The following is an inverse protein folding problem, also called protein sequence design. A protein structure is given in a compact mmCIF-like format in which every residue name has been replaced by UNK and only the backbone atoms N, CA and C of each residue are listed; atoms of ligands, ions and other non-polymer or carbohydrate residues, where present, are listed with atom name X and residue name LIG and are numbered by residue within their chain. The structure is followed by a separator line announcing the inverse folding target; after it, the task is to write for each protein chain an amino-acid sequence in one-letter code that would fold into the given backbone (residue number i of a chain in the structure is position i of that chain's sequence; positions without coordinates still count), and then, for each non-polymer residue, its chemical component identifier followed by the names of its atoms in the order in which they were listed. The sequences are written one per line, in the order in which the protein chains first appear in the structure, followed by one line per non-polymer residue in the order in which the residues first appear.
data_IF_133603140147
#
_entry.id   IF_133603140147
#
_cell.length_a   1.000
_cell.length_b   1.000
_cell.length_c   1.000
_cell.angle_alpha   90.00
_cell.angle_beta   90.00
_cell.angle_gamma   90.00
#
_symmetry.space_group_name_H-M   'P 1'
#
loop_
_entity.id
_entity.type
_entity.pdbx_description
1 polymer ?
#
# COMPACT_ATOMS: atom_id res chain seq x y z
N UNK A 1 -27.24 17.54 25.30
CA UNK A 1 -26.10 16.78 25.24
C UNK A 1 -25.15 17.44 24.11
N UNK A 2 -25.39 18.62 23.69
CA UNK A 2 -24.09 18.79 22.29
C UNK A 2 -23.16 20.11 22.43
N UNK A 3 -23.22 20.65 23.73
CA UNK A 3 -22.18 21.63 23.82
C UNK A 3 -20.86 21.29 24.28
N UNK A 4 -20.68 20.11 24.99
CA UNK A 4 -19.35 19.97 25.50
C UNK A 4 -18.58 19.34 24.49
N UNK A 5 -18.80 18.95 23.10
CA UNK A 5 -18.05 18.33 22.29
C UNK A 5 -16.98 19.52 21.44
N UNK A 6 -17.98 21.30 21.05
CA UNK A 6 -17.16 22.30 20.51
C UNK A 6 -16.41 22.17 21.45
N UNK A 7 -16.19 22.79 22.25
CA UNK A 7 -15.00 23.00 23.51
C UNK A 7 -13.71 22.69 23.95
N UNK A 8 -13.76 21.20 23.53
CA UNK A 8 -12.94 20.48 23.88
C UNK A 8 -11.73 20.34 22.40
N UNK A 9 -12.35 20.75 21.38
CA UNK A 9 -12.22 20.77 20.24
C UNK A 9 -11.03 22.40 19.94
N UNK A 10 -11.62 22.83 20.58
CA UNK A 10 -11.24 24.23 20.68
C UNK A 10 -10.20 24.73 21.08
N UNK A 11 -10.34 23.95 22.41
CA UNK A 11 -9.15 23.77 23.20
C UNK A 11 -7.82 22.88 22.54
N UNK A 12 -8.08 21.80 21.73
CA UNK A 12 -7.15 20.71 21.52
C UNK A 12 -6.70 21.63 20.00
N UNK A 13 -7.17 22.55 19.58
CA UNK A 13 -6.58 23.33 18.33
C UNK A 13 -5.94 24.27 18.80
N UNK A 14 -6.19 25.53 19.74
CA UNK A 14 -5.58 26.11 20.17
C UNK A 14 -4.49 25.90 20.71
N UNK A 15 -4.41 24.74 21.42
CA UNK A 15 -2.53 24.04 22.59
C UNK A 15 -2.23 23.72 20.60
N UNK A 16 -2.94 23.35 19.70
CA UNK A 16 -1.78 22.85 18.60
C UNK A 16 -1.49 23.54 18.08
N UNK A 17 -2.30 25.30 17.73
CA UNK A 17 -1.85 25.93 17.41
C UNK A 17 -0.54 26.92 17.94
N UNK A 18 -0.50 26.97 19.55
CA UNK A 18 0.34 27.44 20.05
C UNK A 18 2.07 26.75 20.09
N UNK A 19 1.80 25.74 19.90
CA UNK A 19 3.31 24.67 19.78
C UNK A 19 3.95 24.71 18.50
N UNK A 20 3.29 24.68 16.96
CA UNK A 20 3.89 24.52 16.07
C UNK A 20 4.52 25.65 15.57
N UNK A 21 4.77 26.78 16.45
CA UNK A 21 6.40 27.73 16.02
C UNK A 21 7.59 27.15 16.50
N UNK A 22 7.85 25.98 17.28
CA UNK A 22 9.29 25.53 17.25
C UNK A 22 9.39 24.33 16.15
N UNK A 23 10.36 25.59 15.62
CA UNK A 23 11.23 24.83 14.03
C UNK A 23 11.68 23.68 14.09
N UNK A 24 11.17 22.70 14.57
CA UNK A 24 12.07 21.15 14.23
C UNK A 24 11.23 20.47 13.04
N UNK A 25 11.83 20.12 12.25
CA UNK A 25 11.53 19.21 10.88
C UNK A 25 10.63 17.93 11.65
N UNK A 26 11.02 17.18 12.90
CA UNK A 26 10.36 16.28 13.45
C UNK A 26 9.05 16.75 13.85
N UNK A 27 8.57 17.93 14.59
CA UNK A 27 7.36 18.45 14.66
C UNK A 27 6.33 18.02 13.32
N UNK A 28 7.19 18.74 12.34
CA UNK A 28 6.11 18.65 11.41
C UNK A 28 5.74 17.73 10.80
N UNK A 29 6.77 16.37 10.60
CA UNK A 29 6.64 14.83 10.37
C UNK A 29 5.35 14.55 11.22
N UNK A 30 5.79 14.41 12.94
CA UNK A 30 4.55 13.77 13.35
C UNK A 30 3.55 14.63 13.32
N UNK A 31 2.85 15.84 13.14
CA UNK A 31 1.75 16.39 12.59
C UNK A 31 1.16 16.24 11.18
N UNK A 32 1.80 15.76 10.30
CA UNK A 32 1.46 15.47 8.89
C UNK A 32 0.94 14.11 9.01
N UNK A 33 1.62 12.95 9.91
CA UNK A 33 1.20 11.68 10.30
C UNK A 33 -0.11 11.52 10.91
N UNK A 34 -0.19 12.16 12.07
CA UNK A 34 -1.11 12.50 13.06
C UNK A 34 -2.42 12.68 11.89
N UNK A 35 -2.29 13.94 11.09
CA UNK A 35 -3.15 14.13 9.82
C UNK A 35 -3.66 13.35 9.13
N UNK A 36 -2.69 13.00 8.72
CA UNK A 36 -2.77 11.89 7.53
C UNK A 36 -3.95 10.74 7.67
N UNK A 37 -3.41 10.11 9.33
CA UNK A 37 -3.97 9.05 10.22
C UNK A 37 -5.52 9.62 10.45
N UNK A 38 -5.84 10.51 11.04
CA UNK A 38 -6.88 10.86 10.70
C UNK A 38 -7.78 10.87 10.02
N UNK A 39 -7.05 12.25 8.87
CA UNK A 39 -7.95 12.29 7.98
C UNK A 39 -8.51 10.59 6.80
N UNK A 40 -7.64 9.81 7.05
CA UNK A 40 -8.17 8.20 6.79
C UNK A 40 -9.08 7.62 7.49
N UNK A 41 -9.18 7.92 8.98
CA UNK A 41 -10.24 7.32 9.86
C UNK A 41 -11.51 8.40 9.38
N UNK A 42 -11.26 9.19 9.18
CA UNK A 42 -12.72 10.12 8.70
C UNK A 42 -12.93 9.63 7.07
N UNK A 43 -12.43 10.04 6.16
CA UNK A 43 -12.92 8.88 5.20
C UNK A 43 -13.28 7.90 5.02
N UNK A 44 -13.02 6.43 6.00
CA UNK A 44 -13.40 5.35 6.19
C UNK A 44 -14.73 5.34 7.21
N UNK A 45 -14.99 7.18 7.76
CA UNK A 45 -16.22 7.20 8.84
C UNK A 45 -17.34 7.57 7.26
N UNK A 46 -16.97 8.29 6.76
CA UNK A 46 -17.56 9.58 6.10
C UNK A 46 -18.65 7.89 4.84
N UNK A 47 -17.47 6.98 4.61
CA UNK A 47 -17.78 6.11 3.39
C UNK A 47 -18.71 4.83 4.44
N UNK A 48 -18.55 4.70 5.51
CA UNK A 48 -19.53 3.94 6.08
C UNK A 48 -20.85 4.52 6.64
N UNK A 49 -20.81 5.87 6.72
CA UNK A 49 -21.98 6.72 6.36
C UNK A 49 -22.87 6.67 5.36
N UNK A 50 -21.94 7.21 4.49
CA UNK A 50 -23.09 7.52 3.23
C UNK A 50 -23.24 5.84 2.45
N UNK A 51 -22.92 4.63 2.94
CA UNK A 51 -23.13 3.10 2.32
C UNK A 51 -24.42 2.78 2.73
N UNK A 52 -24.99 3.46 4.53
CA UNK A 52 -26.03 3.42 5.78
C UNK A 52 -27.39 3.91 4.58
N UNK A 53 -27.45 4.78 3.81
CA UNK A 53 -28.12 5.81 3.34
C UNK A 53 -28.57 5.42 1.95
N UNK A 54 -27.99 4.29 1.13
CA UNK A 54 -27.87 3.82 0.29
C UNK A 54 -28.75 2.31 0.04
N UNK A 55 -28.73 2.05 1.51
CA UNK A 55 -29.52 0.56 1.60
C UNK A 55 -31.11 0.64 1.62
N UNK A 56 -31.74 2.24 1.37
CA UNK A 56 -33.37 2.35 1.79
C UNK A 56 -33.71 2.47 0.08
N UNK A 57 -32.88 2.30 -1.24
CA UNK A 57 -33.37 2.57 -2.58
C UNK A 57 -33.26 0.93 -2.63
N UNK A 58 -33.89 -0.28 -2.77
CA UNK A 58 -33.14 -1.45 -2.91
C UNK A 58 -33.25 -1.77 -4.48
N UNK A 59 -33.01 -3.16 -4.75
CA UNK A 59 -33.14 -3.91 -5.67
C UNK A 59 -32.55 -3.46 -7.09
N UNK A 60 -31.09 -3.56 -7.21
CA UNK A 60 -30.92 -3.89 -8.83
C UNK A 60 -29.23 -4.05 -8.82
N UNK A 61 -28.59 -3.72 -7.33
CA UNK A 61 -26.87 -4.25 -6.93
C UNK A 61 -26.20 -5.32 -7.07
N UNK A 62 -26.86 -6.22 -6.39
CA UNK A 62 -26.74 -7.65 -6.05
C UNK A 62 -25.84 -8.39 -6.05
N UNK A 63 -25.50 -8.67 -7.03
CA UNK A 63 -24.64 -9.60 -8.22
C UNK A 63 -23.12 -9.00 -8.07
N UNK A 64 -22.90 -7.80 -7.44
CA UNK A 64 -21.65 -7.17 -8.14
C UNK A 64 -21.16 -6.47 -6.64
N UNK A 65 -21.83 -6.46 -5.86
CA UNK A 65 -21.38 -6.17 -4.17
C UNK A 65 -20.77 -7.50 -2.95
N UNK A 66 -20.89 -8.40 -3.61
CA UNK A 66 -20.75 -10.12 -2.85
C UNK A 66 -18.79 -9.75 -2.21
N UNK A 67 -17.83 -8.85 -3.41
CA UNK A 67 -16.76 -8.88 -3.51
C UNK A 67 -15.97 -7.72 -3.04
N UNK A 68 -16.56 -6.95 -2.45
CA UNK A 68 -15.97 -5.12 -2.12
C UNK A 68 -15.89 -5.61 -0.48
N UNK A 69 -14.38 -6.04 0.03
CA UNK A 69 -13.70 -5.90 1.44
C UNK A 69 -13.89 -4.85 2.22
N UNK A 70 -15.08 -4.35 2.73
CA UNK A 70 -15.19 -3.04 3.43
C UNK A 70 -14.25 -2.95 4.46
N UNK A 71 -13.87 -1.59 4.10
CA UNK A 71 -12.92 -1.17 4.89
C UNK A 71 -12.74 -1.06 6.70
N UNK A 72 -12.30 -2.34 7.31
CA UNK A 72 -12.52 -2.68 8.68
C UNK A 72 -11.32 -1.31 9.74
N UNK A 73 -11.99 -0.93 10.50
CA UNK A 73 -10.38 -0.60 11.52
C UNK A 73 -9.69 -0.99 12.54
N UNK A 74 -9.93 -2.59 11.89
CA UNK A 74 -9.49 -3.46 12.94
C UNK A 74 -7.76 -3.52 11.73
N UNK A 75 -8.19 -3.51 10.89
CA UNK A 75 -7.50 -3.45 9.66
C UNK A 75 -6.11 -2.47 9.11
N UNK A 76 -6.45 -1.42 9.80
CA UNK A 76 -5.71 -0.13 9.83
C UNK A 76 -4.89 -0.07 11.21
N UNK A 77 -5.35 -0.25 11.94
CA UNK A 77 -4.56 -0.44 13.45
C UNK A 77 -3.06 -0.89 13.17
N UNK A 78 -2.50 -2.17 12.60
CA UNK A 78 -1.39 -2.69 12.80
C UNK A 78 -0.25 -1.79 11.67
N UNK A 79 -1.09 -1.33 10.60
CA UNK A 79 0.35 -0.67 9.80
C UNK A 79 -0.08 0.85 10.31
N UNK A 80 -1.50 1.55 10.76
CA UNK A 80 -0.70 2.69 11.28
C UNK A 80 0.06 2.73 12.61
N UNK A 81 -0.09 1.92 13.67
CA UNK A 81 1.03 1.38 14.90
C UNK A 81 2.31 1.22 14.41
N UNK A 82 2.48 0.69 12.97
CA UNK A 82 3.84 0.90 12.82
C UNK A 82 4.46 2.37 12.21
N UNK A 83 3.82 3.13 11.50
CA UNK A 83 3.71 4.01 10.86
C UNK A 83 4.13 4.87 12.42
N UNK A 84 3.43 5.15 13.45
CA UNK A 84 3.55 5.93 14.22
C UNK A 84 4.82 5.55 15.09
N UNK A 85 5.28 4.21 15.41
CA UNK A 85 6.06 3.56 15.82
C UNK A 85 7.44 4.06 15.10
N UNK A 86 7.38 4.09 13.73
CA UNK A 86 8.71 4.84 12.99
C UNK A 86 8.66 6.35 13.05
N UNK A 87 8.01 7.18 12.97
CA UNK A 87 7.70 8.59 13.46
C UNK A 87 8.70 8.78 15.08
N UNK A 88 8.02 7.95 16.21
CA UNK A 88 8.27 7.91 17.27
C UNK A 88 9.78 7.42 17.85
N UNK A 89 10.25 6.66 16.51
CA UNK A 89 11.44 6.14 16.29
C UNK A 89 12.82 7.08 16.06
N UNK A 90 12.20 7.98 15.00
CA UNK A 90 12.74 9.20 14.42
C UNK A 90 13.13 10.10 15.41
N UNK A 91 12.14 10.50 16.46
CA UNK A 91 12.09 11.68 16.86
C UNK A 91 12.99 11.38 18.45
N UNK A 92 13.42 9.86 18.54
CA UNK A 92 14.26 9.39 19.53
C UNK A 92 15.59 8.82 19.82
N UNK A 93 16.09 8.33 20.92
CA UNK A 93 17.36 7.54 20.84
C UNK A 93 17.11 6.66 19.90
N UNK A 94 16.17 5.85 19.79
CA UNK A 94 15.83 4.57 19.66
C UNK A 94 15.99 3.81 18.10
N UNK A 95 16.52 4.80 17.36
CA UNK A 95 16.92 5.05 16.10
C UNK A 95 19.26 4.83 16.25
N UNK A 96 19.47 5.35 16.98
CA UNK A 96 20.79 5.56 17.24
C UNK A 96 21.26 4.25 18.25
N UNK A 97 20.20 3.77 19.23
CA UNK A 97 20.61 2.64 19.82
C UNK A 97 20.91 1.32 18.82
N UNK A 98 19.47 1.10 17.50
CA UNK A 98 19.47 -0.21 17.15
C UNK A 98 20.37 0.11 15.79
N UNK A 99 20.76 1.33 15.15
CA UNK A 99 22.01 1.33 14.59
C UNK A 99 23.41 0.80 14.83
N UNK A 100 24.10 1.27 16.13
CA UNK A 100 25.07 1.07 16.54
C UNK A 100 24.90 -0.45 16.73
N UNK A 101 24.21 -0.96 17.07
CA UNK A 101 23.89 -2.35 17.70
C UNK A 101 24.55 -2.84 16.21
N UNK A 102 22.97 -2.83 15.28
CA UNK A 102 23.47 -3.21 13.96
C UNK A 102 24.75 -3.34 13.46
N UNK A 103 25.45 -2.38 12.77
CA UNK A 103 26.59 -1.56 12.47
C UNK A 103 27.83 -2.56 13.26
N UNK A 104 27.76 -2.46 14.36
CA UNK A 104 29.01 -3.16 14.93
C UNK A 104 29.11 -4.72 14.98
N UNK A 105 27.91 -4.74 14.65
CA UNK A 105 27.79 -6.80 14.14
C UNK A 105 28.03 -6.79 12.85
N UNK A 106 27.66 -6.19 12.09
CA UNK A 106 28.02 -6.69 10.33
C UNK A 106 29.39 -5.80 10.22
N UNK A 107 29.70 -5.32 10.85
CA UNK A 107 31.32 -5.19 10.67
C UNK A 107 31.39 -4.45 9.33
N UNK A 108 30.61 -3.52 8.84
CA UNK A 108 30.54 -2.90 7.89
C UNK A 108 30.48 -3.61 6.49
N UNK A 109 30.15 -4.48 6.61
CA UNK A 109 29.99 -5.54 5.42
C UNK A 109 28.50 -5.15 4.99
N UNK A 110 28.58 -5.38 3.12
CA UNK A 110 27.09 -5.09 3.00
C UNK A 110 26.65 -6.06 2.06
N UNK A 111 25.77 -6.51 2.10
CA UNK A 111 24.65 -7.01 0.96
C UNK A 111 23.75 -6.60 0.29
N UNK A 112 24.03 -6.53 -0.77
CA UNK A 112 23.14 -6.00 -1.96
C UNK A 112 22.06 -6.65 -2.56
N UNK A 113 21.97 -7.94 -1.88
CA UNK A 113 20.28 -8.80 -2.45
C UNK A 113 19.02 -8.44 -2.19
N UNK A 114 18.92 -7.39 -1.39
CA UNK A 114 17.51 -6.60 -0.57
C UNK A 114 17.25 -5.75 -2.04
N UNK A 115 17.78 -4.91 -3.11
CA UNK A 115 17.46 -4.39 -4.04
C UNK A 115 17.11 -4.82 -4.95
N UNK A 116 16.94 -6.53 -5.33
CA UNK A 116 16.31 -7.41 -5.74
C UNK A 116 15.20 -8.28 -5.27
N UNK A 117 15.42 -8.41 -3.78
CA UNK A 117 14.47 -9.12 -3.13
C UNK A 117 13.13 -8.68 -2.81
N UNK A 118 13.40 -6.97 -2.65
CA UNK A 118 12.01 -6.41 -2.24
C UNK A 118 11.28 -6.78 -3.31
N UNK A 119 11.15 -7.26 -4.29
CA UNK A 119 10.66 -7.28 -6.06
C UNK A 119 9.71 -8.96 -5.28
N UNK A 120 10.75 -9.77 -4.82
CA UNK A 120 10.01 -11.50 -4.65
C UNK A 120 8.88 -11.57 -4.47
N UNK A 121 8.31 -10.37 -3.08
CA UNK A 121 6.88 -11.18 -2.98
C UNK A 121 6.08 -10.46 -4.05
N UNK A 122 5.99 -9.67 -4.92
CA UNK A 122 5.10 -9.54 -5.81
C UNK A 122 5.26 -10.39 -6.72
N UNK A 123 6.49 -10.94 -7.22
CA UNK A 123 6.40 -11.73 -8.70
C UNK A 123 5.64 -12.99 -7.76
N UNK A 124 5.90 -13.49 -6.80
CA UNK A 124 5.24 -14.59 -6.20
C UNK A 124 3.92 -14.61 -5.99
N UNK A 125 3.29 -13.28 -5.94
CA UNK A 125 1.39 -13.29 -6.20
C UNK A 125 1.15 -13.75 -7.50
N UNK A 126 2.36 -14.00 -8.59
CA UNK A 126 1.81 -14.42 -10.21
C UNK A 126 2.08 -15.58 -10.03
N UNK A 127 3.60 -15.89 -9.75
CA UNK A 127 4.33 -16.90 -9.50
C UNK A 127 3.24 -18.47 -9.16
N UNK A 128 2.54 -18.39 -7.49
CA UNK A 128 2.01 -19.61 -7.20
C UNK A 128 0.45 -19.81 -8.53
N UNK A 129 0.31 -18.85 -8.48
CA UNK A 129 -0.80 -19.33 -9.58
C UNK A 129 -0.50 -20.06 -10.58
N UNK A 130 0.60 -19.99 -10.86
CA UNK A 130 1.09 -21.07 -12.25
C UNK A 130 1.95 -22.09 -11.53
N UNK A 131 1.98 -22.11 -10.36
CA UNK A 131 2.29 -23.73 -9.67
C UNK A 131 0.98 -24.09 -9.08
N UNK A 132 -0.03 -24.36 -9.44
CA UNK A 132 -1.49 -24.58 -9.12
C UNK A 132 -2.06 -24.21 -7.92
N UNK A 133 -1.41 -23.34 -7.06
CA UNK A 133 -2.27 -22.58 -5.95
C UNK A 133 -3.32 -21.19 -6.30
N UNK A 134 -4.50 -22.33 -5.88
CA UNK A 134 -5.49 -21.16 -6.17
C UNK A 134 -5.25 -19.29 -5.78
N UNK A 135 -5.39 -18.47 -6.26
CA UNK A 135 -5.71 -17.09 -6.01
C UNK A 135 -7.12 -16.75 -6.01
N UNK A 136 -6.88 -15.76 -4.96
CA UNK A 136 -8.71 -15.25 -4.77
C UNK A 136 -8.92 -14.20 -6.45
N UNK A 137 -8.21 -13.73 -6.83
CA UNK A 137 -8.31 -12.74 -7.99
C UNK A 137 -8.18 -13.36 -9.00
N UNK A 138 -8.60 -13.07 -10.15
CA UNK A 138 -7.88 -13.31 -11.69
C UNK A 138 -7.05 -12.89 -11.70
N UNK A 139 -5.61 -12.69 -12.33
CA UNK A 139 -4.78 -12.36 -13.10
C UNK A 139 -4.35 -10.85 -13.81
N UNK A 140 -6.09 -10.61 -14.22
CA UNK A 140 -6.28 -8.97 -14.83
C UNK A 140 -6.35 -8.23 -13.04
N UNK A 141 -7.21 -9.05 -12.65
CA UNK A 141 -7.90 -7.94 -10.97
C UNK A 141 -6.44 -8.00 -10.37
N UNK A 142 -5.49 -8.93 -9.96
CA UNK A 142 -4.57 -9.26 -9.11
C UNK A 142 -3.39 -8.19 -10.09
N UNK A 143 -3.06 -7.51 -11.30
CA UNK A 143 -2.53 -6.45 -12.12
C UNK A 143 -3.29 -5.19 -11.57
N UNK A 144 -4.50 -4.89 -11.81
CA UNK A 144 -4.89 -3.74 -11.02
C UNK A 144 -5.03 -3.57 -9.88
N UNK A 145 -4.76 -4.35 -8.79
CA UNK A 145 -4.81 -4.18 -7.29
C UNK A 145 -3.38 -3.93 -7.31
N UNK A 146 -2.36 -4.58 -7.97
CA UNK A 146 -0.96 -4.30 -7.65
C UNK A 146 -0.65 -2.84 -8.07
N UNK A 147 -0.79 -2.27 -9.49
CA UNK A 147 -0.57 -1.55 -10.04
C UNK A 147 -1.33 -0.08 -9.12
N UNK A 148 -2.31 -0.09 -8.29
CA UNK A 148 -3.17 0.49 -7.56
C UNK A 148 -2.80 0.96 -6.21
N UNK A 149 -2.19 -0.48 -5.56
CA UNK A 149 -1.31 -0.21 -4.56
C UNK A 149 0.10 0.09 -4.20
N UNK A 150 0.83 -0.04 -5.41
CA UNK A 150 2.22 0.44 -5.58
C UNK A 150 2.42 2.35 -6.63
N UNK A 151 1.36 2.50 -6.77
CA UNK A 151 0.85 3.98 -7.15
C UNK A 151 0.72 4.52 -6.24
N UNK A 152 0.06 4.20 -5.14
CA UNK A 152 -0.65 4.70 -3.81
C UNK A 152 0.75 4.35 -2.40
N UNK A 153 1.35 3.54 -2.84
CA UNK A 153 2.18 3.37 -1.93
C UNK A 153 3.61 4.37 -2.51
N UNK A 154 3.75 4.75 -3.70
CA UNK A 154 4.74 5.39 -4.21
C UNK A 154 4.69 7.22 -4.19
N UNK A 155 3.10 7.28 -4.23
CA UNK A 155 3.32 8.65 -3.94
C UNK A 155 3.38 9.10 -2.49
N UNK A 156 2.76 8.19 -1.33
CA UNK A 156 3.41 8.22 -0.07
C UNK A 156 4.35 8.35 0.45
N UNK A 157 5.44 7.48 -0.02
CA UNK A 157 6.68 7.06 0.38
C UNK A 157 7.55 8.37 -0.54
N UNK A 158 7.14 8.73 -1.63
CA UNK A 158 7.99 9.85 -2.25
C UNK A 158 7.15 11.33 -1.51
N UNK A 159 6.19 11.63 -1.28
CA UNK A 159 5.44 12.59 -0.36
C UNK A 159 6.28 12.66 0.98
N UNK A 160 6.20 11.77 1.43
CA UNK A 160 7.01 11.81 2.76
C UNK A 160 8.47 12.16 2.78
N UNK A 161 9.20 11.60 1.75
CA UNK A 161 10.23 12.09 1.81
C UNK A 161 10.85 13.00 1.33
N UNK A 162 10.13 14.30 0.70
CA UNK A 162 10.28 15.14 0.26
C UNK A 162 10.44 16.00 1.17
N UNK A 163 9.27 15.94 2.33
CA UNK A 163 8.83 17.08 3.01
C UNK A 163 9.55 16.60 4.49
N UNK A 164 10.17 15.08 5.31
CA UNK A 164 10.80 15.03 6.16
C UNK A 164 11.98 15.11 5.48
N UNK A 165 13.19 14.97 4.94
CA UNK A 165 14.05 15.28 4.87
C UNK A 165 15.12 14.87 5.80
N UNK A 166 15.32 13.58 6.05
CA UNK A 166 15.65 12.90 7.31
C UNK A 166 17.43 12.12 6.70
N UNK A 167 18.18 12.19 7.09
CA UNK A 167 19.46 12.22 6.87
C UNK A 167 19.65 10.52 7.17
N UNK A 168 20.22 10.15 5.98
CA UNK A 168 20.30 8.26 6.14
C UNK A 168 21.28 8.06 7.32
N UNK A 169 21.36 6.74 7.70
CA UNK A 169 22.65 6.93 8.85
C UNK A 169 24.06 6.75 8.23
N UNK A 170 24.03 6.18 7.15
CA UNK A 170 25.22 6.49 6.44
C UNK A 170 25.54 7.53 5.71
N UNK A 171 24.65 8.66 5.83
CA UNK A 171 25.25 10.36 5.73
C UNK A 171 25.27 10.28 4.44
N UNK A 172 24.50 9.07 3.61
CA UNK A 172 24.89 9.63 1.99
C UNK A 172 23.61 10.22 1.09
N UNK A 173 22.23 10.78 2.10
CA UNK A 173 21.54 11.17 1.35
C UNK A 173 20.59 11.69 2.68
N UNK A 174 19.53 12.74 2.38
CA UNK A 174 18.45 13.34 3.04
C UNK A 174 16.91 12.98 3.25
N UNK A 175 17.30 11.74 2.56
CA UNK A 175 15.72 11.12 1.80
C UNK A 175 15.45 9.33 2.51
N UNK A 176 16.00 9.58 4.01
CA UNK A 176 15.98 8.25 4.70
C UNK A 176 14.36 7.91 5.08
N UNK A 177 13.76 8.72 5.57
CA UNK A 177 12.28 8.15 5.87
C UNK A 177 11.64 8.63 4.75
N UNK A 178 10.05 7.37 4.32
CA UNK A 178 10.57 5.85 5.31
C UNK A 178 11.68 5.20 3.93
N UNK A 179 11.96 4.38 4.24
CA UNK A 179 12.17 3.07 3.74
C UNK A 179 11.63 2.34 2.67
N UNK A 180 11.70 3.20 1.15
CA UNK A 180 11.57 2.53 0.13
C UNK A 180 11.05 1.23 -0.30
N UNK A 181 12.60 0.44 -0.04
CA UNK A 181 12.53 -1.06 -0.30
C UNK A 181 11.40 -1.77 0.59
N UNK A 182 11.46 -1.66 2.05
CA UNK A 182 10.58 -1.65 2.87
C UNK A 182 9.24 -1.91 2.99
N UNK A 183 8.78 -0.36 2.09
CA UNK A 183 7.09 -0.38 1.56
C UNK A 183 7.48 -1.40 0.33
N UNK A 184 8.21 -1.33 -0.65
CA UNK A 184 7.82 -2.23 -1.67
C UNK A 184 7.44 -3.30 -1.42
N UNK A 185 8.92 -4.23 -0.64
CA UNK A 185 8.39 -5.41 -0.14
C UNK A 185 6.95 -5.77 0.31
N UNK A 186 6.97 -4.80 1.58
CA UNK A 186 5.16 -5.13 2.20
C UNK A 186 4.18 -4.90 1.61
N UNK A 187 4.22 -4.24 0.61
CA UNK A 187 2.91 -3.82 -0.36
C UNK A 187 2.60 -5.21 -1.19
N UNK A 188 3.54 -5.45 -1.80
CA UNK A 188 3.84 -7.08 -2.48
C UNK A 188 3.44 -8.27 -1.71
N UNK A 189 4.24 -8.29 -0.36
CA UNK A 189 3.96 -8.98 0.80
C UNK A 189 2.37 -9.04 0.91
N UNK A 190 2.11 -8.09 1.36
CA UNK A 190 -0.15 -7.86 1.70
C UNK A 190 -0.27 -8.05 0.82
N UNK A 191 -0.18 -8.16 -0.46
CA UNK A 191 -0.69 -8.34 -1.20
C UNK A 191 -0.80 -10.10 -1.70
N UNK A 192 -0.01 -10.27 -1.63
CA UNK A 192 0.18 -11.89 -1.63
C UNK A 192 -0.12 -12.76 -0.27
N UNK A 193 -0.54 -12.31 0.82
CA UNK A 193 -1.27 -12.31 1.86
C UNK A 193 -2.64 -12.48 1.26
N UNK A 194 -3.30 -11.04 1.28
CA UNK A 194 -4.93 -10.94 0.34
C UNK A 194 -5.01 -12.14 -0.36
N UNK A 195 -4.39 -12.57 -1.71
CA UNK A 195 -4.43 -13.18 -2.27
C UNK A 195 -4.63 -15.04 -2.35
N UNK A 196 -3.74 -15.47 -0.72
CA UNK A 196 -3.48 -16.72 -1.23
C UNK A 196 -3.78 -17.45 0.76
N UNK A 197 -4.21 -16.00 1.82
CA UNK A 197 -3.97 -16.57 3.28
C UNK A 197 -5.10 -17.79 3.26
N UNK A 198 -6.58 -17.91 2.61
CA UNK A 198 -7.46 -18.63 2.55
C UNK A 198 -7.29 -20.32 2.11
N UNK A 199 -6.41 -19.94 1.02
CA UNK A 199 -6.15 -21.37 0.09
C UNK A 199 -4.53 -22.12 0.81
N UNK A 200 -4.14 -20.78 1.17
CA UNK A 200 -2.54 -21.37 1.87
C UNK A 200 -1.76 -20.87 3.08
N UNK A 201 -1.98 -20.51 4.15
CA UNK A 201 -1.69 -19.42 4.66
C UNK A 201 0.00 -19.68 4.67
N UNK A 202 0.77 -21.12 4.52
CA UNK A 202 2.10 -20.65 4.08
C UNK A 202 2.75 -20.01 3.20
N UNK A 203 1.93 -19.84 2.24
CA UNK A 203 2.56 -18.82 1.18
C UNK A 203 2.44 -17.40 1.62
N UNK A 204 1.35 -16.97 2.33
CA UNK A 204 1.10 -15.65 3.12
C UNK A 204 2.57 -15.55 3.76
N UNK A 205 2.58 -16.10 5.11
CA UNK A 205 3.83 -16.58 5.75
C UNK A 205 4.90 -16.37 5.33
N UNK A 206 5.71 -16.96 4.14
CA UNK A 206 7.02 -16.70 3.08
C UNK A 206 6.71 -15.36 3.15
N UNK A 207 5.80 -15.08 2.28
CA UNK A 207 6.14 -13.38 1.88
C UNK A 207 6.28 -12.40 3.12
N UNK A 208 5.40 -12.45 4.45
CA UNK A 208 5.98 -11.84 5.44
C UNK A 208 7.58 -12.21 5.98
N UNK A 209 8.21 -13.19 6.12
CA UNK A 209 9.34 -13.66 5.85
C UNK A 209 10.79 -13.09 5.09
N UNK A 210 10.18 -12.96 3.44
CA UNK A 210 10.58 -12.18 2.49
C UNK A 210 10.77 -10.74 3.41
N UNK A 211 10.01 -10.10 3.39
CA UNK A 211 9.66 -9.14 3.56
C UNK A 211 10.38 -8.38 4.88
N UNK A 212 10.21 -8.71 5.86
CA UNK A 212 10.87 -8.83 7.10
C UNK A 212 12.35 -9.21 7.08
N UNK A 213 12.80 -9.81 6.08
CA UNK A 213 14.28 -10.22 5.85
C UNK A 213 15.01 -8.92 4.76
N UNK A 214 14.05 -8.47 4.02
CA UNK A 214 14.66 -7.16 3.29
C UNK A 214 14.63 -5.85 4.22
N UNK A 215 13.54 -5.70 5.35
CA UNK A 215 13.59 -4.60 5.91
C UNK A 215 14.93 -4.78 7.63
N UNK A 216 15.31 -6.02 7.48
CA UNK A 216 16.55 -6.49 8.04
C UNK A 216 17.97 -6.20 7.26
N UNK A 217 17.78 -6.49 6.47
CA UNK A 217 19.02 -5.92 5.40
C UNK A 217 19.04 -4.18 5.12
N UNK A 218 17.94 -3.41 5.00
CA UNK A 218 18.44 -2.23 5.41
C UNK A 218 18.98 -1.56 6.18
N UNK A 219 18.92 -1.75 7.23
CA UNK A 219 19.43 -1.70 8.65
C UNK A 219 20.69 -2.35 8.47
N UNK A 220 21.15 -3.41 8.39
CA UNK A 220 22.58 -4.01 8.53
C UNK A 220 23.39 -3.72 7.04
N UNK A 221 22.60 -2.90 5.87
CA UNK A 221 23.51 -2.16 4.99
C UNK A 221 23.97 -0.59 5.79
N UNK A 222 23.50 0.16 6.62
CA UNK A 222 23.59 1.23 7.16
C UNK A 222 22.87 2.03 6.58
N UNK A 223 21.55 1.68 5.44
CA UNK A 223 20.90 2.29 4.69
C UNK A 223 19.54 3.28 5.18
N UNK A 224 18.85 2.72 6.39
CA UNK A 224 17.89 3.39 6.99
C UNK A 224 18.08 3.27 8.56
N UNK A 225 17.32 4.04 9.06
CA UNK A 225 17.00 3.64 10.34
C UNK A 225 15.80 2.31 10.73
N UNK A 226 15.92 1.90 12.15
CA UNK A 226 14.59 1.55 12.26
C UNK A 226 13.35 2.19 12.22
N UNK A 227 12.68 3.44 12.54
CA UNK A 227 12.21 4.21 12.52
C UNK A 227 11.61 3.93 10.56
N UNK A 228 12.73 3.74 9.64
CA UNK A 228 12.32 4.32 8.31
C UNK A 228 11.76 3.13 7.93
N UNK A 229 12.29 1.87 8.52
CA UNK A 229 11.59 0.15 8.29
C UNK A 229 10.44 0.45 8.73
N UNK A 230 10.42 0.96 10.17
CA UNK A 230 8.77 0.51 10.53
C UNK A 230 7.48 1.13 9.28
N UNK A 231 8.26 2.66 9.22
CA UNK A 231 7.36 3.35 8.55
C UNK A 231 6.92 3.09 7.63
N UNK A 232 7.99 2.35 6.36
CA UNK A 232 8.06 1.84 5.50
C UNK A 232 7.20 0.51 5.33
N UNK A 233 7.07 -0.48 6.19
CA UNK A 233 6.42 -1.93 6.15
C UNK A 233 5.06 -0.88 6.12
N UNK A 234 4.67 -0.33 7.42
CA UNK A 234 2.92 0.69 7.78
C UNK A 234 2.81 1.12 6.64
N UNK A 235 3.23 1.87 5.67
CA UNK A 235 2.77 2.67 4.51
C UNK A 235 2.74 1.50 3.36
N UNK A 236 3.45 0.35 2.99
CA UNK A 236 3.05 -0.41 2.16
C UNK A 236 1.73 -1.63 2.57
N UNK A 237 1.95 -1.96 3.72
CA UNK A 237 0.68 -2.67 4.28
C UNK A 237 -0.59 -1.75 3.93
N UNK A 238 -1.11 -0.83 4.20
CA UNK A 238 -1.94 0.64 4.07
C UNK A 238 -2.31 0.81 2.49
N UNK A 239 -0.92 0.33 2.01
CA UNK A 239 -1.44 0.74 0.70
C UNK A 239 -1.97 -0.41 -0.37
N UNK A 240 -1.54 -1.31 0.02
CA UNK A 240 -2.17 -3.03 -0.24
C UNK A 240 -3.46 -2.48 0.03
N UNK A 241 -3.87 -2.54 1.41
CA UNK A 241 -5.12 -2.91 1.85
C UNK A 241 -6.04 -1.95 0.80
N UNK A 242 -5.26 -0.28 0.86
CA UNK A 242 -6.09 0.86 0.14
C UNK A 242 -6.82 0.40 -1.12
N UNK A 243 -5.67 -0.34 -1.84
CA UNK A 243 -5.81 -0.74 -3.43
C UNK A 243 -7.16 -1.98 -3.02
N UNK A 244 -7.06 -3.23 -2.30
CA UNK A 244 -8.62 -4.13 -2.17
C UNK A 244 -9.82 -3.13 -1.98
N UNK A 245 -9.64 -2.08 -1.15
CA UNK A 245 -11.08 -1.47 -1.19
C UNK A 245 -11.27 -0.32 -2.30
N UNK A 246 -10.11 0.06 -2.82
CA UNK A 246 -10.76 0.81 -3.95
C UNK A 246 -11.12 -0.03 -5.31
N UNK A 247 -10.65 -1.37 -4.91
CA UNK A 247 -10.64 -2.25 -6.47
C UNK A 247 -11.97 -2.24 -7.58
N UNK A 248 -13.32 -2.26 -6.35
CA UNK A 248 -14.27 -1.76 -6.77
C UNK A 248 -14.38 -1.24 -8.30
N UNK A 249 -13.91 0.45 -7.87
CA UNK A 249 -14.34 1.42 -8.52
C UNK A 249 -13.30 0.99 -9.52
N UNK A 250 -11.83 0.71 -9.38
CA UNK A 250 -10.73 0.58 -10.43
C UNK A 250 -11.22 -0.38 -11.17
N UNK A 251 -11.67 -1.57 -10.92
CA UNK A 251 -11.99 -2.71 -11.80
C UNK A 251 -13.62 -2.06 -12.89
N UNK A 252 -14.21 -0.97 -12.35
CA UNK A 252 -15.18 -0.19 -13.01
C UNK A 252 -14.55 0.67 -14.57
N UNK A 253 -13.67 1.13 -13.81
CA UNK A 253 -12.85 2.29 -14.73
C UNK A 253 -12.29 1.33 -15.95
N UNK A 254 -11.85 0.54 -15.81
CA UNK A 254 -11.41 -0.48 -16.82
C UNK A 254 -11.94 -0.99 -17.46
N UNK A 255 -13.22 -1.70 -17.08
CA UNK A 255 -13.89 -2.38 -17.57
C UNK A 255 -14.99 -1.24 -18.95
N UNK A 256 -15.07 -0.30 -18.50
CA UNK A 256 -15.81 0.66 -19.12
C UNK A 256 -15.43 1.06 -20.38
N UNK A 257 -13.27 0.85 -20.77
CA UNK A 257 -12.77 1.02 -21.71
C UNK A 257 -12.60 -0.09 -22.39
N UNK A 258 -13.29 -1.58 -22.02
CA UNK A 258 -12.97 -2.77 -22.86
C UNK A 258 -14.23 -2.73 -23.94
N UNK A 259 -15.97 -2.03 -23.56
CA UNK A 259 -16.77 -2.24 -24.12
C UNK A 259 -16.51 -1.10 -25.66
N UNK A 260 -15.75 -0.40 -25.98
CA UNK A 260 -15.16 0.24 -26.66
C UNK A 260 -14.88 -0.59 -27.62
N UNK A 261 -13.84 -1.66 -27.54
CA UNK A 261 -13.32 -2.41 -28.58
C UNK A 261 -13.87 -3.28 -29.99
N UNK A 262 -13.85 -2.55 -30.86
CA UNK A 262 -14.34 -3.17 -31.73
C UNK A 262 -14.02 -4.52 -32.38
N UNK A 263 -14.76 -6.10 -32.30
CA UNK A 263 -13.89 -7.01 -32.59
C UNK A 263 -13.77 -7.17 -34.08
N UNK A 264 -12.58 -7.60 -34.31
CA UNK A 264 -12.72 -7.65 -35.99
C UNK A 264 -12.19 -9.66 -36.17
N UNK A 265 -13.07 -10.29 -36.91
CA UNK A 265 -12.32 -11.38 -37.51
C UNK A 265 -12.52 -11.33 -39.01
N UNK A 266 -10.87 -11.84 -39.05
CA UNK A 266 -11.00 -11.75 -40.86
C UNK A 266 -10.76 -13.44 -40.50
N UNK A 267 -11.50 -13.98 -41.61
CA UNK A 267 -11.65 -15.46 -42.12
C UNK A 267 -11.28 -15.64 -43.90
N UNK A 268 -10.55 -16.44 -44.31
CA UNK A 268 -11.10 -16.89 -46.02
C UNK A 268 -12.01 -16.98 -46.39
N UNK A 269 -12.77 -16.14 -47.74
CA UNK A 269 -13.60 -16.57 -48.45
C UNK A 269 -13.31 -17.40 -49.47
N UNK A 270 -13.96 -18.95 -49.58
CA UNK A 270 -13.83 -19.69 -50.71
C UNK A 270 -15.01 -20.34 -51.32
N UNK A 271 -15.41 -19.77 -52.85
CA UNK A 271 -16.24 -19.92 -53.23
C UNK A 271 -16.08 -20.49 -54.69
N UNK A 272 -17.03 -21.49 -55.21
CA UNK A 272 -16.46 -21.39 -56.90
C UNK A 272 -16.36 -20.29 -57.88
N UNK A 273 -16.46 -19.05 -57.37
CA UNK A 273 -16.40 -17.93 -58.59
C UNK A 273 -15.68 -16.74 -57.81
N UNK A 274 -14.89 -17.06 -56.47
CA UNK A 274 -14.70 -15.80 -55.66
C UNK A 274 -13.66 -16.46 -54.65
N UNK A 275 -12.95 -15.99 -54.48
CA UNK A 275 -11.22 -16.59 -53.58
C UNK A 275 -10.61 -15.10 -53.25
N UNK A 276 -11.26 -14.62 -52.12
CA UNK A 276 -10.92 -13.70 -51.11
C UNK A 276 -10.78 -14.08 -49.62
N UNK A 277 -10.43 -12.89 -48.87
CA UNK A 277 -10.81 -12.84 -47.53
C UNK A 277 -11.79 -12.14 -46.83
N UNK A 278 -12.48 -12.02 -45.83
CA UNK A 278 -13.77 -11.45 -45.61
C UNK A 278 -13.52 -10.88 -44.49
N UNK A 279 -13.96 -9.62 -44.09
CA UNK A 279 -13.36 -8.73 -42.70
C UNK A 279 -14.82 -8.45 -42.44
N UNK A 280 -15.36 -8.87 -41.00
CA UNK A 280 -16.81 -8.49 -40.26
C UNK A 280 -15.78 -7.87 -39.17
N UNK A 281 -16.58 -6.86 -38.34
CA UNK A 281 -16.49 -5.86 -37.70
C UNK A 281 -17.63 -6.07 -36.90
N UNK A 282 -17.63 -6.89 -35.53
CA UNK A 282 -18.55 -6.79 -34.36
C UNK A 282 -18.80 -5.70 -33.19
N UNK A 283 -19.71 -5.14 -33.01
CA UNK A 283 -19.87 -3.49 -32.46
C UNK A 283 -20.03 -4.34 -30.83
#
# INVERSE_FOLDING_TARGET
MGYLSHCYWSCIANLFFYKITTDTPKMKILFLTIAFVCLLIHSIKAQTDSLSVMDEQGIVADTLRSDAEKPQLKQVILPASLITLGVISNATYINRYVQRHVYNYSGGHKLRIDDYMQYAPIASVFAFSNLGVKAKHTVKERLIIGATAYAIMGALVNGVKYTAKIQRPDSSAFNSFPSGHTATAFTGMEILWQEYKDENVWVGISGYAIATTVATLRLYNNRHWIGDVLGGAGIGILSAKAAYWLFPYTSKLLKRKEKSSVQMAIYPVYSDEMKGVGLTLFQ
#
